data_IF_330656766578
#
_entry.id   IF_330656766578
#
_cell.length_a   1.000
_cell.length_b   1.000
_cell.length_c   1.000
_cell.angle_alpha   90.00
_cell.angle_beta   90.00
_cell.angle_gamma   90.00
#
_symmetry.space_group_name_H-M   'P 1'
#
loop_
_entity.id
_entity.type
_entity.pdbx_description
1 polymer ?
#
# COMPACT_ATOMS: atom_id res chain seq x y z
N UNK A 1 -12.23 -23.61 -6.06
CA UNK A 1 -13.23 -24.08 -5.23
C UNK A 1 -12.86 -24.52 -4.07
N UNK A 2 -11.43 -24.51 -3.19
CA UNK A 2 -11.26 -24.75 -1.93
C UNK A 2 -11.91 -23.21 -1.20
N UNK A 3 -11.71 -22.10 -2.04
CA UNK A 3 -12.03 -20.95 -1.30
C UNK A 3 -13.61 -20.73 -0.77
N UNK A 4 -14.23 -21.08 -1.81
CA UNK A 4 -15.79 -20.89 -1.51
C UNK A 4 -16.32 -21.75 -0.49
N UNK A 5 -15.72 -22.88 -0.44
CA UNK A 5 -16.03 -23.64 1.08
C UNK A 5 -15.72 -23.48 2.47
N UNK A 6 -14.44 -22.28 2.38
CA UNK A 6 -13.97 -21.92 3.66
C UNK A 6 -14.93 -21.02 4.07
N UNK A 7 -15.48 -19.99 3.12
CA UNK A 7 -16.68 -19.12 3.63
C UNK A 7 -17.81 -19.33 4.05
N UNK A 8 -18.18 -20.64 3.86
CA UNK A 8 -19.33 -21.17 4.31
C UNK A 8 -19.83 -21.34 6.00
N UNK A 9 -17.96 -21.64 6.59
CA UNK A 9 -17.58 -22.13 8.26
C UNK A 9 -17.79 -21.18 8.96
N UNK A 10 -18.74 -21.05 9.58
CA UNK A 10 -19.57 -19.35 10.69
C UNK A 10 -18.43 -19.68 11.38
N UNK A 11 -18.64 -20.59 11.85
CA UNK A 11 -18.11 -21.23 13.43
C UNK A 11 -16.10 -21.14 13.34
N UNK A 12 -15.53 -20.82 14.19
CA UNK A 12 -14.22 -20.89 14.57
C UNK A 12 -13.42 -19.48 14.42
N UNK A 13 -12.54 -19.61 15.58
CA UNK A 13 -11.89 -17.98 15.77
C UNK A 13 -11.04 -17.36 14.10
N UNK A 14 -11.27 -18.53 12.99
CA UNK A 14 -10.74 -18.29 11.80
C UNK A 14 -11.93 -18.59 10.58
N UNK A 15 -12.70 -17.89 11.34
CA UNK A 15 -13.98 -17.88 10.39
C UNK A 15 -13.12 -17.16 8.94
N UNK A 16 -14.28 -17.34 7.59
CA UNK A 16 -13.45 -17.02 6.46
C UNK A 16 -14.00 -15.23 6.62
N UNK A 17 -14.91 -14.81 7.28
CA UNK A 17 -15.08 -13.28 7.41
C UNK A 17 -13.75 -12.42 8.00
N UNK A 18 -14.10 -13.31 9.21
CA UNK A 18 -12.38 -12.56 9.79
C UNK A 18 -11.35 -12.27 9.16
N UNK A 19 -10.58 -13.58 8.41
CA UNK A 19 -9.81 -13.54 7.80
C UNK A 19 -10.02 -12.64 6.55
N UNK A 20 -10.90 -12.27 6.01
CA UNK A 20 -11.49 -11.63 4.86
C UNK A 20 -11.52 -9.73 5.53
N UNK A 21 -11.54 -9.87 7.21
CA UNK A 21 -11.48 -8.48 7.44
C UNK A 21 -10.20 -8.35 7.88
N UNK A 22 -9.55 -9.06 8.22
CA UNK A 22 -7.73 -9.05 8.44
C UNK A 22 -7.27 -8.39 7.32
N UNK A 23 -7.52 -9.24 6.19
CA UNK A 23 -6.79 -9.40 4.86
C UNK A 23 -7.01 -7.42 4.57
N UNK A 24 -8.62 -7.18 4.44
CA UNK A 24 -8.69 -5.99 4.46
C UNK A 24 -8.60 -4.40 5.17
N UNK A 25 -7.96 -4.46 6.80
CA UNK A 25 -7.08 -3.99 7.30
C UNK A 25 -5.73 -3.70 6.92
N UNK A 26 -5.60 -4.92 6.27
CA UNK A 26 -3.63 -5.07 5.97
C UNK A 26 -3.67 -4.50 4.31
N UNK A 27 -4.71 -4.28 3.27
CA UNK A 27 -4.71 -3.55 1.98
C UNK A 27 -4.59 -2.14 2.07
N UNK A 28 -5.81 -1.75 3.74
CA UNK A 28 -5.84 -0.30 3.57
C UNK A 28 -4.31 -0.13 4.47
N UNK A 29 -3.11 -0.56 5.26
CA UNK A 29 -2.27 -0.35 5.69
C UNK A 29 -1.26 -0.40 4.61
N UNK A 30 -1.03 -1.12 3.37
CA UNK A 30 -0.33 -1.11 2.31
C UNK A 30 -0.56 0.47 1.69
N UNK A 31 -1.93 0.67 1.29
CA UNK A 31 -2.46 1.40 0.92
C UNK A 31 -1.91 2.79 1.48
N UNK A 32 -2.10 2.98 2.24
CA UNK A 32 -1.79 4.23 3.03
C UNK A 32 0.16 4.08 3.27
N UNK A 33 0.51 3.17 3.51
CA UNK A 33 1.85 3.20 3.37
C UNK A 33 2.53 3.66 1.66
N UNK A 34 1.95 3.12 1.27
CA UNK A 34 2.18 3.45 -0.42
C UNK A 34 1.95 4.88 -0.75
N UNK A 35 1.19 5.52 -0.17
CA UNK A 35 0.42 7.11 -0.11
C UNK A 35 2.04 7.74 0.24
N UNK A 36 2.12 7.57 1.65
CA UNK A 36 3.17 8.17 2.67
C UNK A 36 4.26 7.83 1.20
N UNK A 37 4.94 7.14 1.19
CA UNK A 37 6.53 6.67 -0.01
C UNK A 37 6.07 7.46 -0.99
N UNK A 38 4.59 8.01 -1.59
CA UNK A 38 4.87 8.28 -3.18
C UNK A 38 5.14 9.84 -2.43
N UNK A 39 4.38 10.29 -1.74
CA UNK A 39 4.78 11.50 -1.04
C UNK A 39 6.28 12.11 -0.93
N UNK A 40 7.23 11.42 -0.25
CA UNK A 40 8.15 10.80 -0.21
C UNK A 40 9.45 11.01 -1.22
N UNK A 41 8.97 10.66 -1.88
CA UNK A 41 9.50 10.28 -3.31
C UNK A 41 9.40 11.62 -4.16
N UNK A 42 8.34 12.07 -4.10
CA UNK A 42 7.76 13.09 -4.92
C UNK A 42 8.40 14.55 -4.31
N UNK A 43 9.21 14.55 -2.99
CA UNK A 43 9.61 15.91 -2.65
C UNK A 43 11.12 15.28 -2.89
N UNK A 44 11.36 14.09 -2.88
CA UNK A 44 13.07 13.39 -2.90
C UNK A 44 13.15 14.03 -4.63
N UNK A 45 12.24 13.87 -5.54
CA UNK A 45 12.27 13.59 -6.72
C UNK A 45 12.40 15.67 -7.01
N UNK A 46 11.81 16.25 -6.65
CA UNK A 46 11.26 17.36 -6.69
C UNK A 46 13.21 18.56 -5.87
N UNK A 47 13.17 17.71 -4.53
CA UNK A 47 14.83 18.38 -3.89
C UNK A 47 15.91 18.11 -5.19
N UNK A 48 15.65 17.00 -6.07
CA UNK A 48 17.06 16.33 -6.74
C UNK A 48 17.24 17.33 -7.87
N UNK A 49 15.99 17.82 -8.38
CA UNK A 49 15.75 19.18 -9.67
C UNK A 49 16.24 20.26 -9.22
N UNK A 50 15.62 20.79 -8.21
CA UNK A 50 16.36 22.04 -7.81
C UNK A 50 17.74 21.73 -7.63
N UNK A 51 18.57 20.81 -6.97
CA UNK A 51 19.89 20.59 -6.99
C UNK A 51 20.52 20.78 -8.37
N UNK A 52 19.94 20.04 -9.74
CA UNK A 52 19.83 19.77 -10.75
C UNK A 52 20.54 21.49 -10.94
N UNK A 53 19.51 22.74 -11.33
CA UNK A 53 18.86 23.96 -11.47
C UNK A 53 20.28 24.30 -11.00
N UNK A 54 20.96 23.96 -9.99
CA UNK A 54 22.16 24.26 -9.37
C UNK A 54 23.13 24.31 -9.77
N UNK A 55 23.76 25.25 -10.63
CA UNK A 55 25.10 25.36 -11.13
C UNK A 55 26.42 25.19 -10.49
N UNK A 56 26.32 26.19 -9.34
CA UNK A 56 27.42 25.89 -8.48
C UNK A 56 27.16 25.27 -6.84
N UNK A 57 27.74 24.60 -6.79
CA UNK A 57 27.27 23.55 -5.19
C UNK A 57 27.34 25.15 -3.88
N UNK A 58 26.45 25.36 -3.84
CA UNK A 58 25.81 26.73 -3.01
C UNK A 58 26.18 26.09 -1.93
N UNK A 59 26.99 26.37 -0.69
CA UNK A 59 27.73 25.58 0.29
C UNK A 59 26.25 25.40 1.39
N UNK A 60 25.43 26.84 1.49
CA UNK A 60 24.53 27.04 1.90
C UNK A 60 23.11 26.02 1.69
N UNK A 61 22.92 25.51 0.85
CA UNK A 61 22.29 24.32 0.11
C UNK A 61 22.73 22.99 0.07
N UNK A 62 23.94 22.70 0.47
CA UNK A 62 24.37 21.14 0.68
C UNK A 62 23.14 20.51 1.29
N UNK A 63 22.25 19.94 1.18
CA UNK A 63 21.33 19.29 1.79
C UNK A 63 21.66 17.66 2.43
N UNK A 64 20.88 17.49 3.85
CA UNK A 64 21.30 16.72 4.30
C UNK A 64 21.41 15.58 3.35
N UNK A 65 20.39 15.22 1.94
CA UNK A 65 20.99 14.17 1.11
C UNK A 65 21.94 14.10 0.48
N UNK A 66 22.73 15.42 -0.22
CA UNK A 66 23.90 15.90 -0.66
C UNK A 66 25.10 15.62 0.11
N UNK A 67 25.18 15.64 1.48
CA UNK A 67 26.25 15.15 2.27
C UNK A 67 26.61 13.74 2.70
N UNK A 68 24.92 12.91 2.92
CA UNK A 68 24.89 11.65 2.72
C UNK A 68 25.49 11.17 1.25
N UNK A 69 25.09 11.73 0.56
CA UNK A 69 25.37 10.49 -0.85
C UNK A 69 26.82 10.77 -1.11
N UNK A 70 27.98 12.08 -0.42
CA UNK A 70 29.28 12.56 -0.85
C UNK A 70 29.65 11.49 0.56
N UNK A 71 28.98 11.39 1.54
CA UNK A 71 29.80 10.00 2.66
C UNK A 71 29.32 9.07 2.43
N UNK A 72 28.54 8.24 1.47
CA UNK A 72 28.76 6.92 0.54
C UNK A 72 29.69 6.98 -0.39
N UNK A 73 29.30 8.12 -1.26
CA UNK A 73 29.64 7.82 -2.85
C UNK A 73 31.23 7.23 -2.98
N UNK A 74 31.90 8.57 -2.29
CA UNK A 74 33.74 8.68 -2.02
C UNK A 74 34.41 7.58 -1.28
N UNK A 75 34.10 6.85 -0.19
CA UNK A 75 34.33 5.39 0.19
C UNK A 75 34.23 4.57 -0.88
N UNK A 76 33.35 4.36 -0.91
CA UNK A 76 32.44 2.93 -2.49
C UNK A 76 33.95 3.10 -3.54
N UNK A 77 33.78 4.72 -4.10
CA UNK A 77 34.48 4.90 -5.05
C UNK A 77 36.23 4.42 -5.34
N UNK A 78 36.55 5.03 -3.71
CA UNK A 78 38.16 4.79 -3.20
C UNK A 78 38.23 3.16 -2.59
N UNK A 79 36.98 2.48 -2.17
CA UNK A 79 37.45 1.33 -2.42
C UNK A 79 37.61 0.64 -3.62
N UNK A 80 36.39 0.35 -4.52
CA UNK A 80 36.55 -0.06 -5.81
C UNK A 80 38.37 -0.19 -6.51
N UNK A 81 38.90 1.60 -6.46
CA UNK A 81 39.84 1.64 -7.45
C UNK A 81 40.97 1.47 -6.57
N UNK A 82 41.21 1.30 -5.26
CA UNK A 82 42.02 1.43 -4.58
C UNK A 82 42.40 -0.72 -3.69
N UNK A 83 41.22 -1.19 -3.71
CA UNK A 83 41.33 -2.79 -3.54
C UNK A 83 41.73 -3.69 -4.97
N UNK A 84 42.87 -3.71 -5.37
CA UNK A 84 42.92 -4.43 -6.70
C UNK A 84 42.41 -5.54 -6.87
N UNK A 85 41.89 -6.46 -5.73
CA UNK A 85 40.76 -7.50 -6.17
C UNK A 85 39.59 -6.91 -6.92
N UNK A 86 39.19 -6.07 -6.79
CA UNK A 86 37.63 -5.46 -7.53
C UNK A 86 38.06 -5.55 -9.17
N UNK A 87 37.06 -6.56 -9.82
CA UNK A 87 37.51 -6.47 -10.91
C UNK A 87 37.13 -5.18 -12.07
N UNK A 88 37.89 -4.96 -13.17
CA UNK A 88 37.41 -4.23 -13.48
C UNK A 88 36.08 -3.91 -14.49
N UNK A 89 35.31 -5.11 -14.22
CA UNK A 89 33.91 -5.45 -14.24
C UNK A 89 32.89 -4.50 -13.01
N UNK A 90 33.47 -3.80 -11.98
CA UNK A 90 32.99 -3.65 -11.08
C UNK A 90 31.91 -2.52 -11.80
N UNK A 91 30.83 -2.44 -11.20
CA UNK A 91 29.74 -1.35 -11.83
C UNK A 91 30.04 0.18 -11.60
N UNK A 92 30.89 0.46 -10.50
CA UNK A 92 30.82 1.96 -9.99
C UNK A 92 32.06 2.33 -10.69
N UNK A 93 33.30 2.33 -11.13
CA UNK A 93 34.21 2.79 -11.76
C UNK A 93 33.78 2.64 -13.37
N UNK A 94 32.89 1.69 -14.16
CA UNK A 94 32.11 1.91 -15.28
C UNK A 94 30.88 3.26 -15.14
N UNK A 95 30.20 3.13 -14.16
CA UNK A 95 29.47 3.91 -13.90
C UNK A 95 30.26 5.45 -14.24
N UNK A 96 30.90 5.40 -13.22
CA UNK A 96 31.42 6.91 -13.05
C UNK A 96 32.56 7.30 -14.56
N UNK A 97 33.14 6.22 -15.36
CA UNK A 97 33.41 6.66 -16.56
C UNK A 97 32.25 7.01 -17.36
N UNK A 98 31.04 6.71 -17.58
CA UNK A 98 30.34 7.02 -18.33
C UNK A 98 29.61 8.67 -17.84
N UNK A 99 29.29 8.77 -16.17
CA UNK A 99 28.84 9.65 -16.08
C UNK A 99 29.42 11.14 -16.03
N UNK A 100 30.72 10.65 -15.72
CA UNK A 100 31.91 12.06 -15.53
C UNK A 100 32.64 11.72 -16.23
N UNK A 101 33.22 11.87 -17.94
CA UNK A 101 34.11 11.91 -18.65
C UNK A 101 35.30 12.54 -18.07
N UNK A 102 35.11 13.93 -17.58
CA UNK A 102 35.95 14.64 -16.79
C UNK A 102 36.31 14.23 -15.39
N UNK A 103 35.84 13.47 -14.64
CA UNK A 103 36.38 13.07 -13.32
C UNK A 103 36.86 11.66 -13.41
N UNK A 104 36.69 11.17 -14.67
CA UNK A 104 37.73 9.81 -14.56
C UNK A 104 39.11 10.45 -14.58
N UNK A 105 40.02 9.91 -13.71
CA UNK A 105 41.17 9.62 -14.22
C UNK A 105 41.47 8.78 -15.58
N UNK A 106 42.10 9.60 -15.90
CA UNK A 106 42.48 8.41 -17.21
C UNK A 106 43.09 7.17 -16.85
N UNK A 107 41.76 6.68 -16.98
CA UNK A 107 41.88 5.00 -16.20
C UNK A 107 43.18 4.42 -16.25
N UNK A 108 44.15 4.23 -15.17
CA UNK A 108 45.37 3.93 -15.17
C UNK A 108 45.29 2.61 -16.20
N UNK A 109 46.54 3.48 -17.55
CA UNK A 109 47.06 2.89 -18.44
C UNK A 109 48.20 1.74 -18.15
N UNK A 110 47.21 0.28 -17.45
CA UNK A 110 48.15 -0.64 -17.13
C UNK A 110 49.74 -0.52 -16.63
N UNK A 111 50.12 0.56 -16.58
CA UNK A 111 51.66 0.89 -16.39
C UNK A 111 52.18 1.35 -14.97
N UNK A 112 51.10 1.98 -14.18
CA UNK A 112 51.30 2.71 -13.02
C UNK A 112 51.05 1.74 -11.05
N UNK A 113 52.31 0.88 -10.83
CA UNK A 113 51.82 0.89 -10.01
C UNK A 113 52.36 1.79 -8.64
N UNK A 114 52.97 3.54 -9.13
CA UNK A 114 53.19 4.11 -8.41
C UNK A 114 51.70 5.23 -8.38
N UNK A 115 50.80 5.44 -9.01
CA UNK A 115 49.78 6.22 -9.15
C UNK A 115 48.60 5.55 -8.37
N UNK A 116 48.32 4.42 -7.92
CA UNK A 116 47.28 3.38 -7.00
C UNK A 116 47.45 4.16 -5.98
N UNK A 117 48.92 4.31 -5.13
CA UNK A 117 49.06 4.70 -4.17
C UNK A 117 48.77 5.98 -4.08
N UNK A 118 48.86 7.09 -4.94
CA UNK A 118 48.63 8.66 -5.06
C UNK A 118 47.28 9.13 -4.44
N UNK A 119 46.37 8.00 -5.72
CA UNK A 119 44.78 7.83 -5.61
C UNK A 119 44.51 7.89 -4.12
N UNK A 120 44.77 6.46 -3.28
CA UNK A 120 44.26 6.08 -2.39
C UNK A 120 44.69 7.11 -1.54
N UNK A 121 45.72 7.75 -0.91
CA UNK A 121 46.48 9.01 -0.67
C UNK A 121 44.69 10.02 -0.62
N UNK A 122 44.54 10.40 -1.48
CA UNK A 122 43.57 11.42 -2.05
C UNK A 122 42.50 11.04 -1.30
N UNK A 123 42.23 9.69 -0.61
CA UNK A 123 40.65 9.56 0.12
C UNK A 123 40.72 9.98 1.54
N UNK A 124 42.07 10.20 2.42
CA UNK A 124 42.29 10.51 3.44
C UNK A 124 41.98 12.10 3.27
N UNK A 125 42.50 12.61 2.76
CA UNK A 125 41.98 14.30 2.07
C UNK A 125 40.57 14.38 1.35
N UNK A 126 39.93 13.55 0.97
CA UNK A 126 38.63 14.06 0.46
C UNK A 126 37.89 13.71 1.86
N UNK A 127 38.06 12.86 2.83
CA UNK A 127 37.27 12.64 3.89
C UNK A 127 37.57 13.69 5.41
N UNK A 128 38.57 13.95 5.44
CA UNK A 128 39.59 15.14 6.56
C UNK A 128 39.06 16.29 6.49
N UNK A 129 39.49 17.17 4.68
CA UNK A 129 39.24 18.65 5.16
C UNK A 129 38.49 19.19 4.11
N UNK A 130 37.10 18.21 3.89
CA UNK A 130 35.68 19.04 3.19
C UNK A 130 36.59 19.48 2.00
N UNK A 131 37.51 18.86 1.14
CA UNK A 131 38.23 20.00 -0.03
C UNK A 131 37.21 19.56 -1.31
N UNK A 132 35.77 20.48 -1.30
CA UNK A 132 34.59 20.15 -1.87
C UNK A 132 34.73 20.49 -3.52
N UNK A 133 36.21 20.69 -4.32
CA UNK A 133 36.03 20.56 -5.24
C UNK A 133 36.87 19.51 -6.43
N UNK A 134 37.92 18.65 -5.34
CA UNK A 134 38.41 17.95 -5.57
C UNK A 134 38.01 16.43 -5.47
N UNK A 135 36.50 16.48 -5.05
CA UNK A 135 36.85 14.99 -4.42
C UNK A 135 35.95 14.42 -5.53
N UNK A 136 36.15 12.84 -5.87
CA UNK A 136 34.98 12.22 -7.12
C UNK A 136 33.79 12.71 -7.19
N UNK A 137 33.05 12.93 -6.04
CA UNK A 137 31.57 13.16 -5.67
C UNK A 137 31.34 14.72 -6.55
N UNK A 138 31.98 15.25 -5.72
CA UNK A 138 32.15 16.78 -6.87
C UNK A 138 32.13 16.88 -7.92
N UNK A 139 33.34 16.09 -8.56
CA UNK A 139 33.46 16.00 -9.72
C UNK A 139 32.39 15.45 -10.92
N UNK A 140 31.78 14.71 -9.67
CA UNK A 140 30.66 13.55 -10.91
C UNK A 140 29.18 13.84 -10.31
N UNK A 141 28.68 15.47 -9.72
CA UNK A 141 27.71 15.68 -8.68
C UNK A 141 26.67 15.71 -9.91
N UNK A 142 26.57 16.51 -10.73
CA UNK A 142 25.54 16.59 -11.82
C UNK A 142 25.34 14.85 -12.48
N UNK A 143 26.17 14.41 -12.94
CA UNK A 143 25.94 12.68 -13.52
C UNK A 143 25.11 11.91 -12.21
N UNK A 144 25.74 11.82 -10.77
CA UNK A 144 25.18 11.19 -9.97
C UNK A 144 23.57 11.66 -10.03
N UNK A 145 23.55 12.60 -9.35
CA UNK A 145 22.16 12.89 -9.31
C UNK A 145 20.80 13.03 -10.62
N UNK A 146 21.60 13.03 -11.47
CA UNK A 146 20.81 13.09 -12.48
C UNK A 146 20.20 11.08 -13.13
N UNK A 147 21.08 10.30 -12.28
CA UNK A 147 20.96 8.72 -12.09
C UNK A 147 20.08 8.87 -10.86
N UNK A 148 20.36 9.12 -10.15
CA UNK A 148 19.34 9.06 -9.01
C UNK A 148 18.04 9.28 -9.09
N UNK A 149 17.69 10.44 -9.96
CA UNK A 149 16.59 11.13 -10.32
C UNK A 149 16.03 10.37 -11.32
N UNK A 150 16.55 9.60 -12.27
CA UNK A 150 15.85 8.56 -13.31
C UNK A 150 15.37 7.32 -12.44
N UNK A 151 16.32 6.61 -11.27
CA UNK A 151 16.01 5.94 -10.41
C UNK A 151 15.04 5.78 -9.45
N UNK A 152 14.71 6.98 -8.80
CA UNK A 152 13.40 7.46 -8.40
C UNK A 152 12.33 7.88 -8.76
N UNK A 153 12.24 8.39 -10.16
CA UNK A 153 11.41 8.83 -11.01
C UNK A 153 10.94 7.17 -11.92
N UNK A 154 11.27 6.29 -11.44
CA UNK A 154 11.09 5.08 -11.82
C UNK A 154 10.25 4.02 -10.57
N UNK A 155 11.02 4.41 -9.92
CA UNK A 155 10.41 3.29 -8.61
C UNK A 155 8.96 4.23 -8.05
N UNK A 156 9.17 5.52 -8.39
CA UNK A 156 7.57 6.71 -8.12
C UNK A 156 6.65 6.08 -9.12
N UNK A 157 6.97 5.61 -10.41
CA UNK A 157 6.17 5.11 -11.08
C UNK A 157 5.38 4.20 -10.75
N UNK A 158 6.31 3.06 -10.08
CA UNK A 158 6.59 1.23 -9.79
C UNK A 158 5.16 1.62 -8.52
N UNK A 159 5.40 2.33 -7.53
CA UNK A 159 4.50 2.79 -6.20
C UNK A 159 3.30 2.93 -6.33
N UNK A 160 3.40 4.14 -7.03
CA UNK A 160 1.98 4.33 -7.89
C UNK A 160 1.11 3.54 -8.12
N UNK A 161 1.60 2.60 -9.57
CA UNK A 161 1.12 1.67 -10.44
C UNK A 161 0.74 0.98 -9.34
N UNK A 162 1.27 0.45 -7.87
CA UNK A 162 0.64 -0.72 -7.01
C UNK A 162 0.03 0.26 -6.13
N UNK A 163 -0.02 1.67 -5.73
CA UNK A 163 -1.17 2.44 -4.97
C UNK A 163 -2.60 2.23 -5.89
N UNK A 164 -2.92 2.16 -7.62
CA UNK A 164 -3.56 2.07 -8.14
C UNK A 164 -4.40 0.38 -7.85
N UNK A 165 -3.19 -0.35 -8.07
CA UNK A 165 -3.84 -1.68 -7.74
C UNK A 165 -4.53 -1.97 -6.27
N UNK A 166 -3.68 -1.40 -5.17
CA UNK A 166 -4.54 -1.75 -4.07
C UNK A 166 -5.61 -1.07 -4.04
N UNK A 167 -5.76 -0.47 -4.31
CA UNK A 167 -6.84 1.06 -4.27
C UNK A 167 -8.02 -0.03 -5.01
N UNK A 168 -7.83 -0.98 -6.01
CA UNK A 168 -8.76 -1.36 -6.90
C UNK A 168 -8.95 -2.69 -5.95
N UNK A 169 -8.43 -3.43 -5.01
CA UNK A 169 -7.99 -4.37 -4.41
C UNK A 169 -9.15 -4.12 -3.07
N UNK A 170 -8.85 -3.49 -2.87
CA UNK A 170 -9.53 -2.66 -1.33
C UNK A 170 -11.17 -2.53 -1.80
N UNK A 171 -11.28 -2.04 -3.36
CA UNK A 171 -12.89 -1.56 -3.69
C UNK A 171 -13.18 -3.24 -4.04
N UNK A 172 -12.77 -4.41 -4.69
CA UNK A 172 -13.20 -5.39 -4.79
C UNK A 172 -13.68 -6.62 -3.47
N UNK A 173 -12.52 -6.17 -2.37
CA UNK A 173 -13.30 -7.04 -1.35
C UNK A 173 -14.03 -6.19 -0.50
N UNK A 174 -14.31 -5.09 -0.67
CA UNK A 174 -15.98 -4.54 -0.26
C UNK A 174 -16.85 -5.07 -0.70
N UNK A 175 -16.66 -5.09 -2.41
CA UNK A 175 -17.89 -5.67 -2.82
C UNK A 175 -18.46 -7.05 -2.70
N UNK A 176 -16.88 -7.41 -2.37
CA UNK A 176 -17.29 -9.00 -2.27
C UNK A 176 -17.75 -9.24 -0.59
N UNK A 177 -17.48 -8.77 0.47
CA UNK A 177 -17.53 -8.47 1.10
C UNK A 177 -19.36 -8.35 1.81
N UNK A 178 -19.66 -6.89 0.96
CA UNK A 178 -21.12 -6.91 0.63
C UNK A 178 -21.76 -7.65 -0.16
N UNK A 179 -21.36 -7.65 -1.21
CA UNK A 179 -22.29 -9.00 -2.07
C UNK A 179 -21.62 -10.79 -1.88
N UNK A 180 -22.30 -11.09 -0.85
CA UNK A 180 -22.69 -12.48 -0.64
C UNK A 180 -23.69 -13.30 -1.34
N UNK A 181 -23.51 -13.82 -2.78
CA UNK A 181 -25.05 -14.46 -3.28
C UNK A 181 -25.62 -15.29 -2.48
N UNK A 182 -24.89 -15.99 -1.44
CA UNK A 182 -25.69 -16.69 -0.31
C UNK A 182 -26.27 -16.21 0.90
N UNK A 183 -26.28 -14.74 1.06
CA UNK A 183 -26.89 -13.81 1.71
C UNK A 183 -28.62 -13.92 1.45
N UNK A 184 -29.43 -14.21 1.98
CA UNK A 184 -30.86 -14.59 1.63
C UNK A 184 -31.16 -13.10 1.74
N UNK A 185 -31.80 -12.95 0.52
CA UNK A 185 -32.39 -11.24 0.64
C UNK A 185 -32.98 -10.21 1.53
N UNK A 186 -33.64 -11.62 2.66
CA UNK A 186 -33.48 -10.65 4.48
C UNK A 186 -32.34 -10.28 4.93
N UNK A 187 -31.67 -11.39 4.66
CA UNK A 187 -29.70 -10.56 5.26
C UNK A 187 -29.47 -9.24 4.74
N UNK A 188 -29.87 -9.31 3.27
CA UNK A 188 -29.06 -7.91 2.44
C UNK A 188 -30.17 -6.84 2.82
N UNK A 189 -31.27 -6.91 2.97
CA UNK A 189 -32.02 -5.84 4.26
C UNK A 189 -32.15 -5.60 5.03
N UNK A 190 -31.38 -6.44 6.02
CA UNK A 190 -31.07 -5.94 7.22
C UNK A 190 -29.41 -4.97 6.89
N UNK A 191 -28.73 -5.82 6.64
CA UNK A 191 -27.41 -4.92 6.39
C UNK A 191 -27.80 -3.28 5.13
N UNK A 192 -28.74 -3.24 4.90
CA UNK A 192 -29.43 -1.90 4.19
C UNK A 192 -29.85 -1.20 5.51
N UNK A 193 -30.42 -1.50 6.29
CA UNK A 193 -31.17 -1.33 7.51
C UNK A 193 -32.60 -1.10 7.24
N UNK A 194 -32.77 -1.82 6.31
CA UNK A 194 -34.04 -1.72 5.76
C UNK A 194 -35.13 -2.53 6.90
N UNK A 195 -34.65 -3.66 7.41
CA UNK A 195 -34.77 -4.60 8.01
C UNK A 195 -34.66 -4.59 9.60
N UNK A 196 -35.77 -4.25 10.47
CA UNK A 196 -34.86 -4.43 11.78
C UNK A 196 -34.27 -6.01 12.53
N UNK A 197 -33.76 -6.25 13.15
CA UNK A 197 -33.08 -7.57 13.85
C UNK A 197 -34.61 -8.25 14.22
N UNK A 198 -35.19 -7.66 15.30
CA UNK A 198 -36.53 -8.31 15.46
C UNK A 198 -37.37 -8.71 14.12
N UNK A 199 -37.87 -8.01 13.27
CA UNK A 199 -38.92 -8.29 12.32
C UNK A 199 -37.86 -9.19 11.52
N UNK A 200 -37.33 -9.35 11.32
CA UNK A 200 -36.35 -10.97 10.49
C UNK A 200 -36.65 -11.84 11.08
N UNK A 201 -36.56 -11.98 12.95
CA UNK A 201 -36.78 -13.37 13.87
C UNK A 201 -38.46 -13.38 13.83
N UNK A 202 -39.40 -12.02 13.54
CA UNK A 202 -41.14 -12.14 13.43
C UNK A 202 -40.91 -13.60 11.93
N UNK A 203 -40.09 -12.90 10.64
CA UNK A 203 -40.08 -13.15 9.58
C UNK A 203 -40.08 -14.95 9.62
N UNK A 204 -39.10 -15.51 10.28
CA UNK A 204 -38.65 -16.52 10.48
C UNK A 204 -39.44 -16.86 11.34
N UNK A 205 -40.14 -17.03 12.44
CA UNK A 205 -41.32 -17.82 13.43
C UNK A 205 -42.46 -18.00 12.52
N UNK A 206 -43.05 -16.93 12.07
CA UNK A 206 -43.88 -16.79 10.92
C UNK A 206 -43.78 -18.34 10.07
N UNK A 207 -42.93 -17.87 9.10
CA UNK A 207 -42.39 -19.35 8.18
C UNK A 207 -42.32 -20.53 9.25
N UNK A 208 -41.67 -20.57 9.79
CA UNK A 208 -41.67 -22.21 10.98
C UNK A 208 -43.20 -22.55 11.65
N UNK A 209 -44.23 -21.26 12.04
CA UNK A 209 -45.75 -21.64 12.25
C UNK A 209 -46.49 -22.30 11.08
N UNK A 210 -46.19 -21.43 10.31
CA UNK A 210 -47.67 -21.66 8.70
C UNK A 210 -47.21 -23.13 8.19
N UNK A 211 -45.79 -23.46 7.65
CA UNK A 211 -45.23 -24.24 6.97
C UNK A 211 -45.44 -24.46 5.54
N UNK A 212 -46.04 -23.28 5.08
CA UNK A 212 -46.31 -22.86 4.02
C UNK A 212 -45.22 -22.79 3.39
N UNK A 213 -44.82 -23.20 1.82
CA UNK A 213 -43.47 -22.26 1.68
C UNK A 213 -43.72 -21.14 1.09
N UNK A 214 -43.56 -20.17 1.46
CA UNK A 214 -43.40 -18.96 0.97
C UNK A 214 -41.88 -18.76 -0.26
N UNK A 215 -42.14 -18.94 -1.25
CA UNK A 215 -41.19 -18.76 -1.87
C UNK A 215 -41.20 -17.61 -2.45
N UNK A 216 -39.96 -16.58 -2.32
CA UNK A 216 -39.50 -15.23 -2.58
C UNK A 216 -39.48 -15.13 -4.29
N UNK A 217 -40.08 -15.61 -5.39
CA UNK A 217 -39.72 -15.77 -6.53
C UNK A 217 -39.46 -14.59 -6.82
N UNK A 218 -38.03 -14.03 -7.10
CA UNK A 218 -37.20 -13.12 -7.59
C UNK A 218 -38.03 -12.05 -8.88
N UNK A 219 -39.41 -11.57 -8.85
CA UNK A 219 -39.63 -11.35 -10.29
C UNK A 219 -41.09 -10.56 -9.91
N UNK A 220 -42.00 -11.19 -9.25
CA UNK A 220 -43.16 -10.48 -9.06
C UNK A 220 -43.32 -9.63 -7.96
N UNK A 221 -43.40 -8.13 -7.98
CA UNK A 221 -43.53 -7.33 -6.67
C UNK A 221 -45.04 -7.80 -6.58
N UNK A 222 -45.65 -8.81 -6.03
CA UNK A 222 -46.74 -8.72 -5.18
C UNK A 222 -46.44 -7.76 -4.02
N UNK A 223 -46.80 -6.67 -4.25
CA UNK A 223 -46.85 -5.64 -2.87
C UNK A 223 -47.69 -6.22 -1.91
N UNK A 224 -47.09 -7.44 -0.86
CA UNK A 224 -47.46 -7.51 0.50
C UNK A 224 -47.71 -6.53 1.28
N UNK A 225 -48.78 -5.90 1.29
CA UNK A 225 -49.02 -4.64 1.88
C UNK A 225 -48.46 -5.03 3.30
N UNK A 226 -47.86 -4.31 3.94
CA UNK A 226 -47.32 -4.68 5.28
C UNK A 226 -48.55 -3.97 6.48
N UNK A 227 -49.09 -3.08 6.08
CA UNK A 227 -50.30 -2.81 6.12
C UNK A 227 -51.44 -3.69 6.91
N UNK A 228 -51.49 -4.68 5.55
CA UNK A 228 -52.91 -5.83 6.06
C UNK A 228 -52.03 -6.59 6.96
N UNK A 229 -50.68 -6.97 7.36
CA UNK A 229 -50.51 -8.08 8.03
C UNK A 229 -50.20 -7.15 9.61
N UNK A 230 -49.85 -6.15 9.89
CA UNK A 230 -50.24 -4.94 10.55
C UNK A 230 -51.72 -5.24 11.14
N UNK A 231 -52.62 -5.09 9.88
CA UNK A 231 -53.78 -4.90 11.11
C UNK A 231 -54.26 -6.47 11.09
N UNK A 232 -54.05 -7.33 10.44
CA UNK A 232 -54.46 -8.97 10.93
C UNK A 232 -53.58 -9.15 12.51
N UNK A 233 -52.27 -9.07 12.55
CA UNK A 233 -52.03 -9.24 13.53
C UNK A 233 -52.57 -8.34 15.21
N UNK A 234 -52.89 -7.02 15.07
CA UNK A 234 -53.40 -6.50 16.05
C UNK A 234 -55.53 -6.34 16.31
N UNK A 235 -55.57 -7.26 15.67
CA UNK A 235 -56.57 -8.14 15.97
C UNK A 235 -56.69 -9.77 16.72
N UNK A 236 -55.55 -10.04 16.16
CA UNK A 236 -55.10 -11.38 16.65
C UNK A 236 -54.74 -11.06 18.61
N UNK A 237 -53.87 -9.84 18.57
CA UNK A 237 -53.88 -9.58 20.21
C UNK A 237 -55.10 -8.96 20.83
N UNK A 238 -56.00 -8.62 20.38
CA UNK A 238 -57.65 -8.30 21.04
C UNK A 238 -58.32 -9.33 21.10
N UNK A 239 -58.25 -10.66 20.72
CA UNK A 239 -58.82 -11.93 21.28
C UNK A 239 -58.45 -12.73 21.94
N UNK A 240 -56.78 -12.37 22.47
CA UNK A 240 -56.30 -13.17 23.30
C UNK A 240 -56.05 -12.65 24.88
N UNK A 241 -57.13 -11.32 24.78
CA UNK A 241 -57.29 -10.71 26.64
C UNK A 241 -57.71 -12.01 27.12
N UNK A 242 -57.20 -12.54 28.27
CA UNK A 242 -57.96 -13.60 29.13
C UNK A 242 -59.03 -13.06 29.96
N UNK A 243 -60.20 -13.31 29.90
CA UNK A 243 -61.64 -13.05 30.61
C UNK A 243 -61.15 -13.78 32.39
N UNK A 244 -60.12 -12.58 33.15
CA UNK A 244 -59.86 -12.78 34.32
C UNK A 244 -61.17 -13.19 35.18
N UNK A 245 -61.80 -14.74 35.52
CA UNK A 245 -62.75 -14.68 36.64
C UNK A 245 -62.53 -14.35 37.93
N UNK A 246 -63.35 -12.88 37.97
CA UNK A 246 -63.09 -12.74 39.46
C UNK A 246 -64.10 -13.58 40.21
N UNK A 247 -63.16 -14.51 41.14
CA UNK A 247 -63.95 -15.06 42.81
C UNK A 247 -64.04 -14.15 43.45
N UNK A 248 -65.56 -13.75 44.17
CA UNK A 248 -66.17 -13.21 45.30
C UNK A 248 -65.89 -14.21 46.29
N UNK A 249 -65.72 -13.77 47.63
CA UNK A 249 -65.31 -14.15 48.54
C UNK A 249 -67.01 -14.81 49.17
#
# INVERSE_FOLDING_TARGET
>A
MIGTIRQTIRKGCWSGRRALGLHQLLLVFVFIFTFINQSELHRRASDINLMLESEEPLPELYTSFEVKLDEYFNPLYYNTICNTEYEKDALIPKLIANMCPEAAPAAPTASLEDDSKTICDLQNKCQSQRLTKTCPFHLCRRGILLQIEIVISRIARTVYFLGILSGIMIIFTCLLICYNPSDSIEVELMKAGLLLEEDVETIRNLKKENKKKFSFEKGTRNTLNLEEIRKENKDVRKRKKPRVHAETP
#
